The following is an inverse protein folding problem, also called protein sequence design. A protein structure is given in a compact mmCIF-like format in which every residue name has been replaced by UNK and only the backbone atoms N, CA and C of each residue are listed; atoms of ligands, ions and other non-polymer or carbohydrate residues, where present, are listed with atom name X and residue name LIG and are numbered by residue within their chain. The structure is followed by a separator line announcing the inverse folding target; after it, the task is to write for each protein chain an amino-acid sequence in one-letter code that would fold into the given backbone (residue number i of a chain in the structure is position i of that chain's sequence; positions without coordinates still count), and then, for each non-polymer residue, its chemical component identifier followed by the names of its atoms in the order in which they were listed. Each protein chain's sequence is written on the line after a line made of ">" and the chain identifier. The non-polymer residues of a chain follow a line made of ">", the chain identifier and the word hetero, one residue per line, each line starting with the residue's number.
data_IF_186056120183
#
_entry.id   IF_186056120183
#
_cell.length_a   1.000
_cell.length_b   1.000
_cell.length_c   1.000
_cell.angle_alpha   90.00
_cell.angle_beta   90.00
_cell.angle_gamma   90.00
#
_symmetry.space_group_name_H-M   'P 1'
#
loop_
_entity.id
_entity.type
_entity.pdbx_description
1 polymer ?
#
# COMPACT_ATOMS: atom_id res chain seq x y z
N UNK A 1 -57.84 -24.59 11.96
CA UNK A 1 -57.80 -23.30 12.61
C UNK A 1 -56.94 -23.00 13.92
N UNK A 2 -55.67 -22.89 14.11
CA UNK A 2 -55.03 -22.54 15.27
C UNK A 2 -53.56 -22.23 14.91
N UNK A 3 -53.67 -21.12 15.46
CA UNK A 3 -52.00 -21.04 15.82
C UNK A 3 -50.84 -20.17 14.92
N UNK A 4 -51.17 -19.11 14.40
CA UNK A 4 -50.45 -18.11 13.47
C UNK A 4 -49.92 -16.99 15.14
N UNK A 5 -50.14 -17.17 15.97
CA UNK A 5 -49.56 -16.15 16.89
C UNK A 5 -48.84 -16.49 17.92
N UNK A 6 -47.63 -16.58 17.41
CA UNK A 6 -46.61 -16.66 18.53
C UNK A 6 -44.87 -16.48 18.30
N UNK A 7 -44.74 -15.54 17.31
CA UNK A 7 -43.37 -15.46 16.90
C UNK A 7 -42.81 -14.74 17.56
N UNK A 8 -41.95 -14.80 18.63
CA UNK A 8 -41.70 -13.51 19.57
C UNK A 8 -40.29 -12.76 18.84
N UNK A 9 -40.66 -11.43 19.60
CA UNK A 9 -40.23 -10.24 18.45
C UNK A 9 -38.75 -9.60 18.72
N UNK A 10 -38.26 -10.76 19.22
CA UNK A 10 -36.50 -10.94 19.01
C UNK A 10 -36.18 -11.45 17.77
N UNK A 11 -36.68 -12.27 17.16
CA UNK A 11 -35.73 -12.87 15.86
C UNK A 11 -35.57 -12.43 14.52
N UNK A 12 -35.82 -11.09 14.44
CA UNK A 12 -36.03 -9.84 13.35
C UNK A 12 -34.65 -9.56 13.49
N UNK A 13 -33.41 -9.32 14.84
CA UNK A 13 -32.75 -8.58 14.92
C UNK A 13 -31.71 -9.45 14.76
N UNK A 14 -31.56 -10.44 13.93
CA UNK A 14 -30.12 -10.98 14.26
C UNK A 14 -29.90 -11.36 12.82
N UNK A 15 -30.21 -10.28 12.13
CA UNK A 15 -29.58 -10.10 10.36
C UNK A 15 -29.14 -8.74 10.01
N UNK A 16 -29.23 -7.81 11.17
CA UNK A 16 -28.42 -6.97 10.72
C UNK A 16 -26.94 -7.37 10.52
N UNK A 17 -26.09 -7.16 9.34
CA UNK A 17 -25.02 -6.98 8.84
C UNK A 17 -24.46 -5.78 9.61
N UNK A 18 -23.10 -5.53 10.76
CA UNK A 18 -22.51 -4.23 10.96
C UNK A 18 -22.25 -4.23 10.13
N UNK A 19 -22.54 -2.74 10.02
CA UNK A 19 -22.04 -1.36 9.08
C UNK A 19 -20.41 -1.17 9.26
N UNK A 20 -19.38 -1.44 8.25
CA UNK A 20 -18.24 -0.99 8.79
C UNK A 20 -17.89 0.16 8.70
N UNK A 21 -17.41 0.00 9.83
CA UNK A 21 -16.42 1.04 9.93
C UNK A 21 -15.60 2.03 9.14
N UNK A 22 -16.31 3.16 8.74
CA UNK A 22 -15.57 3.80 7.55
C UNK A 22 -14.22 4.94 8.70
N UNK A 23 -13.59 4.89 8.05
CA UNK A 23 -12.21 5.21 9.04
C UNK A 23 -12.28 6.89 8.03
N UNK A 24 -12.09 7.99 8.70
CA UNK A 24 -11.82 8.94 8.13
C UNK A 24 -10.18 9.56 7.59
N UNK A 25 -9.38 8.52 8.39
CA UNK A 25 -8.04 8.78 7.76
C UNK A 25 -7.57 7.76 6.91
N UNK A 26 -7.29 7.85 5.77
CA UNK A 26 -6.49 7.09 4.68
C UNK A 26 -6.05 6.28 4.46
N UNK A 27 -5.54 5.07 4.30
CA UNK A 27 -5.03 3.94 4.11
C UNK A 27 -3.10 4.49 3.97
N UNK A 28 -2.37 4.69 4.79
CA UNK A 28 -1.27 4.73 4.39
C UNK A 28 0.11 3.71 3.35
N UNK A 29 -0.03 3.53 2.70
CA UNK A 29 0.53 2.78 1.76
C UNK A 29 1.70 2.51 2.10
N UNK A 30 2.67 3.76 2.77
CA UNK A 30 4.28 3.67 2.83
C UNK A 30 4.07 3.37 4.44
N UNK A 31 2.83 3.00 5.30
CA UNK A 31 2.67 2.22 6.80
C UNK A 31 2.70 0.71 6.48
N UNK A 32 4.33 -0.17 6.61
CA UNK A 32 4.05 -1.36 6.57
C UNK A 32 3.58 -2.11 7.48
N UNK A 33 2.30 -1.66 8.56
CA UNK A 33 1.73 -2.11 9.11
C UNK A 33 0.05 -3.01 9.15
N UNK A 34 -0.01 -3.16 7.37
CA UNK A 34 -0.80 -3.68 6.89
C UNK A 34 -0.72 -4.61 5.15
N UNK A 35 -0.63 -5.56 4.95
CA UNK A 35 -0.57 -6.62 3.83
C UNK A 35 -1.33 -6.17 2.48
N UNK A 36 -0.94 -5.07 2.22
CA UNK A 36 -1.79 -4.14 1.40
C UNK A 36 -2.07 -4.98 -0.20
N UNK A 37 -1.01 -5.55 -0.50
CA UNK A 37 -1.05 -5.73 -1.86
C UNK A 37 -1.82 -7.31 -1.82
N UNK A 38 -1.54 -8.36 -0.80
CA UNK A 38 -2.67 -9.28 -0.63
C UNK A 38 -3.79 -8.88 -0.37
N UNK A 39 -4.00 -7.67 0.34
CA UNK A 39 -5.57 -7.33 0.65
C UNK A 39 -6.11 -7.03 -1.19
N UNK A 40 -5.20 -6.43 -2.01
CA UNK A 40 -5.77 -5.71 -3.17
C UNK A 40 -5.29 -7.03 -4.95
N UNK A 41 -4.91 -8.35 -4.19
CA UNK A 41 -4.82 -9.03 -5.15
C UNK A 41 -4.40 -10.20 -4.25
N UNK A 42 -5.60 -10.75 -3.81
CA UNK A 42 -5.65 -12.37 -3.13
C UNK A 42 -5.23 -13.59 -4.01
N UNK A 43 -5.76 -13.73 -5.21
CA UNK A 43 -5.38 -14.57 -5.95
C UNK A 43 -3.61 -14.96 -6.20
N UNK A 44 -3.20 -13.58 -6.07
CA UNK A 44 -1.66 -13.44 -6.27
C UNK A 44 -0.85 -14.06 -5.22
N UNK A 45 -1.66 -13.85 -4.07
CA UNK A 45 -0.68 -13.88 -2.62
C UNK A 45 -2.02 -15.14 -1.74
N UNK A 46 -2.34 -16.25 -2.07
CA UNK A 46 -2.79 -17.23 -1.75
C UNK A 46 -3.03 -17.76 0.03
N UNK A 47 -1.52 -17.30 0.59
CA UNK A 47 -1.59 -17.42 1.74
C UNK A 47 -0.61 -16.11 2.42
N UNK A 48 -0.66 -15.38 2.03
CA UNK A 48 -0.24 -13.85 2.28
C UNK A 48 1.30 -14.02 2.51
N UNK A 49 2.02 -14.83 2.66
CA UNK A 49 3.30 -14.99 2.78
C UNK A 49 4.44 -14.56 1.41
N UNK A 50 4.01 -14.07 0.85
CA UNK A 50 4.85 -13.53 -0.39
C UNK A 50 4.47 -11.75 -0.48
N UNK A 51 4.17 -11.31 0.25
CA UNK A 51 3.73 -10.23 0.05
C UNK A 51 4.89 -8.98 1.10
N UNK A 52 5.29 -7.83 0.89
CA UNK A 52 6.25 -7.22 1.30
C UNK A 52 6.56 -6.94 2.63
N UNK A 53 5.20 -6.90 3.11
CA UNK A 53 5.28 -6.74 4.79
C UNK A 53 5.54 -7.84 5.44
N UNK A 54 5.76 -8.89 4.70
CA UNK A 54 6.01 -10.46 5.75
C UNK A 54 7.24 -10.06 6.57
N UNK A 55 7.80 -10.71 7.63
CA UNK A 55 8.70 -10.73 8.30
C UNK A 55 9.62 -11.74 7.68
N UNK A 56 11.30 -11.00 7.31
CA UNK A 56 11.87 -11.56 6.56
C UNK A 56 13.44 -11.69 7.76
N UNK A 57 14.43 -12.67 7.72
CA UNK A 57 15.47 -12.96 8.31
C UNK A 57 16.19 -11.62 7.82
N UNK A 58 16.56 -10.94 6.55
CA UNK A 58 16.81 -9.67 6.12
C UNK A 58 15.97 -8.86 5.87
N UNK A 59 16.22 -7.51 5.98
CA UNK A 59 15.38 -6.10 5.06
C UNK A 59 15.83 -6.23 3.97
N UNK A 60 14.85 -6.03 2.85
CA UNK A 60 14.88 -5.79 1.48
C UNK A 60 13.89 -4.82 1.06
N UNK A 61 14.76 -3.96 -0.01
CA UNK A 61 14.24 -2.60 -0.33
C UNK A 61 12.79 -3.26 -1.08
N UNK A 62 11.78 -2.42 -1.09
CA UNK A 62 10.79 -2.41 -2.43
C UNK A 62 11.03 -2.50 -3.66
N UNK A 63 12.31 -2.40 -3.86
CA UNK A 63 12.34 -1.98 -5.65
C UNK A 63 13.08 -3.61 -5.62
N UNK A 64 14.13 -4.27 -4.62
CA UNK A 64 14.48 -5.65 -4.73
C UNK A 64 13.13 -6.84 -4.79
N UNK A 65 12.35 -6.12 -3.75
CA UNK A 65 11.51 -7.05 -3.74
C UNK A 65 10.34 -7.26 -5.00
N UNK A 66 9.99 -5.95 -5.75
CA UNK A 66 9.47 -5.57 -7.03
C UNK A 66 10.36 -6.81 -8.29
N UNK A 67 11.99 -6.29 -8.17
CA UNK A 67 12.49 -7.27 -9.17
C UNK A 67 12.65 -8.40 -9.09
N UNK A 68 12.41 -9.01 -7.56
CA UNK A 68 12.28 -10.52 -7.31
C UNK A 68 10.84 -11.13 -8.02
N UNK A 69 9.68 -10.41 -7.63
CA UNK A 69 8.68 -10.96 -7.67
C UNK A 69 8.03 -10.91 -9.67
N UNK A 70 8.72 -10.06 -10.29
CA UNK A 70 8.63 -10.02 -11.74
C UNK A 70 9.53 -11.15 -12.30
N UNK A 71 10.39 -11.61 -11.32
CA UNK A 71 11.08 -12.80 -12.05
C UNK A 71 10.59 -14.03 -11.17
N UNK A 72 9.04 -13.93 -10.83
CA UNK A 72 8.74 -14.92 -10.16
C UNK A 72 8.77 -16.32 -11.01
N UNK A 73 9.17 -17.60 -10.79
CA UNK A 73 8.87 -18.48 -11.49
C UNK A 73 7.77 -19.04 -12.51
N UNK A 74 6.74 -19.35 -11.77
CA UNK A 74 5.39 -19.08 -12.56
C UNK A 74 5.21 -17.97 -13.93
N UNK A 75 5.86 -17.28 -13.28
CA UNK A 75 5.11 -15.69 -13.83
C UNK A 75 4.08 -14.93 -13.83
N UNK A 76 3.39 -15.55 -12.18
CA UNK A 76 1.96 -15.16 -12.00
C UNK A 76 1.80 -13.43 -12.01
N UNK A 77 2.63 -12.64 -11.15
CA UNK A 77 3.34 -11.40 -11.11
C UNK A 77 3.27 -10.43 -12.33
N UNK A 78 4.32 -10.77 -12.90
CA UNK A 78 4.92 -10.16 -14.48
C UNK A 78 3.28 -10.70 -15.26
N UNK A 79 2.86 -11.40 -15.41
CA UNK A 79 1.55 -11.89 -16.18
C UNK A 79 0.16 -11.00 -16.12
N UNK A 80 0.08 -10.43 -14.44
CA UNK A 80 -0.51 -10.33 -14.36
C UNK A 80 -1.56 -8.52 -15.18
N UNK A 81 -2.38 -8.25 -14.77
CA UNK A 81 -3.03 -6.91 -16.06
C UNK A 81 -2.66 -5.94 -15.30
N UNK A 82 -2.81 -5.55 -14.28
CA UNK A 82 -2.67 -4.56 -12.86
C UNK A 82 -1.72 -4.40 -12.18
N UNK A 83 -1.13 -6.18 -11.58
CA UNK A 83 0.02 -5.87 -10.10
C UNK A 83 0.94 -4.86 -11.06
N UNK A 84 1.79 -5.01 -12.06
CA UNK A 84 2.98 -4.62 -12.58
C UNK A 84 2.91 -3.37 -12.05
N UNK A 85 1.55 -2.51 -12.28
CA UNK A 85 1.71 -0.98 -12.68
C UNK A 85 1.36 -0.63 -11.63
N UNK A 86 0.43 -1.44 -10.61
CA UNK A 86 0.64 -0.87 -9.56
C UNK A 86 1.53 -0.43 -8.29
N UNK A 87 2.55 -1.82 -8.55
CA UNK A 87 3.46 -1.95 -7.48
C UNK A 87 4.74 -1.02 -8.16
N UNK A 88 4.64 -0.85 -9.39
CA UNK A 88 5.58 -0.02 -10.01
C UNK A 88 5.20 1.46 -9.17
N UNK A 89 4.31 1.80 -9.70
CA UNK A 89 3.51 3.28 -9.38
C UNK A 89 3.49 3.39 -8.11
N UNK A 90 3.38 2.35 -6.76
CA UNK A 90 3.84 2.49 -5.52
C UNK A 90 5.24 2.89 -5.08
N UNK A 91 6.34 2.16 -5.97
CA UNK A 91 7.68 2.60 -5.92
C UNK A 91 7.71 3.67 -6.06
N UNK A 92 7.65 4.53 -7.57
CA UNK A 92 7.95 5.79 -8.24
C UNK A 92 6.65 7.00 -7.24
N UNK A 93 5.87 6.55 -6.62
CA UNK A 93 5.30 7.59 -5.51
C UNK A 93 5.91 7.64 -4.23
N UNK A 94 6.80 6.36 -3.90
CA UNK A 94 7.51 6.01 -2.68
C UNK A 94 9.25 7.06 -2.91
N UNK A 95 9.80 6.92 -4.18
CA UNK A 95 11.06 8.02 -3.96
C UNK A 95 10.53 9.52 -4.57
N UNK A 96 9.38 9.46 -4.90
CA UNK A 96 9.18 11.30 -5.35
C UNK A 96 8.84 11.34 -3.56
N UNK A 97 7.76 10.68 -2.77
CA UNK A 97 7.67 11.02 -1.40
C UNK A 97 9.26 11.42 -0.46
N UNK A 98 9.92 10.75 -0.58
CA UNK A 98 10.90 10.67 -0.32
C UNK A 98 12.21 11.87 -0.70
N UNK A 99 12.51 12.23 -1.34
CA UNK A 99 12.75 13.25 -2.39
C UNK A 99 12.10 14.48 -1.98
N UNK A 100 10.64 14.87 -2.00
CA UNK A 100 10.70 15.74 -1.64
C UNK A 100 10.56 16.36 0.14
N UNK A 101 10.52 15.01 1.08
CA UNK A 101 10.76 15.18 2.33
C UNK A 101 11.85 15.19 2.81
N UNK A 102 13.12 15.14 1.86
CA UNK A 102 14.17 15.82 1.66
C UNK A 102 14.49 17.04 1.69
N UNK A 103 14.02 17.44 0.06
CA UNK A 103 14.40 19.35 -0.22
C UNK A 103 13.23 19.96 1.47
N UNK A 104 12.18 19.61 1.88
CA UNK A 104 11.15 20.11 2.80
C UNK A 104 12.43 20.42 3.84
N UNK A 105 12.77 19.46 4.42
CA UNK A 105 14.41 19.24 5.70
C UNK A 105 15.46 20.52 5.27
N UNK A 106 15.71 20.09 3.98
CA UNK A 106 16.86 21.01 3.43
C UNK A 106 16.37 22.39 3.64
N UNK A 107 15.16 22.74 3.00
CA UNK A 107 14.90 24.46 3.24
C UNK A 107 14.27 24.75 4.33
N UNK A 108 13.91 24.08 5.49
CA UNK A 108 13.52 24.29 6.61
C UNK A 108 14.42 25.62 7.54
N UNK A 109 15.52 25.12 7.04
CA UNK A 109 16.57 25.72 8.05
C UNK A 109 16.91 27.42 7.03
N UNK A 110 16.50 27.32 5.49
CA UNK A 110 16.84 28.58 5.05
C UNK A 110 15.33 29.45 4.76
N UNK A 111 14.49 28.92 5.38
CA UNK A 111 13.33 30.13 4.81
C UNK A 111 12.80 30.41 4.00
N UNK A 112 13.14 29.54 2.97
CA UNK A 112 12.88 29.99 1.61
C UNK A 112 11.64 29.25 0.83
N UNK A 113 10.41 29.59 -0.04
CA UNK A 113 9.55 28.75 -0.55
C UNK A 113 10.34 27.94 -1.41
N UNK A 114 9.56 26.74 -1.71
CA UNK A 114 10.30 25.48 -2.38
C UNK A 114 9.65 25.89 -3.75
N UNK A 115 10.92 26.01 -4.24
CA UNK A 115 10.45 26.71 -5.87
C UNK A 115 10.43 25.15 -7.04
N UNK A 116 9.56 25.12 -7.71
CA UNK A 116 9.60 24.12 -8.58
C UNK A 116 10.37 23.33 -9.17
N UNK A 117 11.42 24.32 -9.88
CA UNK A 117 12.48 23.86 -10.20
C UNK A 117 13.80 23.30 -9.36
N UNK A 118 13.39 23.51 -8.12
CA UNK A 118 14.41 23.20 -6.63
C UNK A 118 13.96 21.11 -6.94
N UNK A 119 12.32 21.00 -6.71
CA UNK A 119 12.06 19.47 -6.77
C UNK A 119 12.29 19.01 -8.28
N UNK A 120 12.30 19.92 -9.40
CA UNK A 120 12.91 19.00 -10.45
C UNK A 120 14.45 18.34 -10.29
N UNK A 121 14.71 19.58 -9.76
CA UNK A 121 16.47 19.27 -10.29
C UNK A 121 17.03 17.81 -8.92
N UNK A 122 16.11 17.70 -8.17
CA UNK A 122 16.05 16.86 -6.96
C UNK A 122 15.63 15.31 -7.40
N UNK A 123 14.84 16.11 -8.55
CA UNK A 123 14.38 14.25 -9.07
C UNK A 123 15.14 13.95 -9.97
N UNK A 124 15.66 14.81 -11.11
CA UNK A 124 16.46 14.71 -11.62
C UNK A 124 18.21 13.84 -11.52
N UNK A 125 18.34 13.73 -9.71
CA UNK A 125 19.80 13.71 -9.47
C UNK A 125 19.16 12.41 -7.98
N UNK A 126 19.26 11.08 -9.13
CA UNK A 126 19.06 9.76 -7.82
C UNK A 126 20.19 9.70 -6.95
N UNK A 127 21.41 10.01 -7.24
CA UNK A 127 22.52 9.10 -6.74
C UNK A 127 22.86 10.05 -5.27
N UNK A 128 22.96 11.56 -4.95
CA UNK A 128 22.86 12.38 -3.73
C UNK A 128 21.55 11.64 -2.42
N UNK A 129 20.86 10.64 -2.49
CA UNK A 129 20.06 10.25 -1.37
C UNK A 129 20.02 9.11 -0.59
N UNK A 130 21.14 8.27 -1.45
CA UNK A 130 21.78 7.04 -0.64
C UNK A 130 22.95 7.51 0.27
N UNK A 131 23.69 8.58 0.58
CA UNK A 131 24.42 9.12 1.59
C UNK A 131 23.76 8.55 2.91
#
# INVERSE_FOLDING_TARGET
>A
MADLEHMPPGAQAQHQMPLPSIRRTPINEFNRSQPLLTLAFPTLYPDGKADFVEPRLRSITYQDYLAHAMRWQDGRFARHKTWPFVALNTLLRAQVRKRSNYLVKQHEGRRQPLARADIEEAMAKPDELEA
#
